data_IF_901558355717
#
_entry.id   IF_901558355717
#
_cell.length_a   1.000
_cell.length_b   1.000
_cell.length_c   1.000
_cell.angle_alpha   90.00
_cell.angle_beta   90.00
_cell.angle_gamma   90.00
#
_symmetry.space_group_name_H-M   'P 1'
#
loop_
_entity.id
_entity.type
_entity.pdbx_description
1 polymer ?
#
# COMPACT_ATOMS: atom_id res chain seq x y z
N UNK A 1 -1.98 17.72 12.72
CA UNK A 1 -0.86 17.15 12.08
C UNK A 1 0.26 16.83 12.51
N UNK A 2 1.11 16.09 11.84
CA UNK A 2 2.59 15.78 12.98
C UNK A 2 3.33 17.13 12.54
N UNK A 3 3.26 18.05 12.16
CA UNK A 3 3.79 19.73 11.74
C UNK A 3 3.79 20.16 12.94
N UNK A 4 2.29 20.24 13.55
CA UNK A 4 1.79 20.62 14.27
C UNK A 4 2.51 20.03 16.28
N UNK A 5 2.47 18.73 15.52
CA UNK A 5 3.13 18.04 17.05
C UNK A 5 4.27 18.62 17.41
N UNK A 6 5.18 18.77 16.49
CA UNK A 6 6.75 18.63 16.43
C UNK A 6 6.90 20.63 16.93
N UNK A 7 5.51 20.94 16.76
CA UNK A 7 5.53 22.18 17.23
C UNK A 7 6.45 23.50 16.23
N UNK A 8 6.34 23.46 14.77
CA UNK A 8 7.39 24.00 14.12
C UNK A 8 5.78 24.46 13.29
N UNK A 9 6.42 25.87 12.39
CA UNK A 9 5.57 26.37 11.78
C UNK A 9 5.86 26.47 9.94
N UNK A 10 6.93 26.34 9.84
CA UNK A 10 7.10 25.65 8.44
C UNK A 10 8.23 24.60 8.68
N UNK A 11 8.33 23.66 7.64
CA UNK A 11 9.09 22.47 7.71
C UNK A 11 9.68 22.37 6.08
N UNK A 12 11.15 21.38 6.06
CA UNK A 12 12.06 21.85 4.92
C UNK A 12 11.62 19.57 4.81
N UNK A 13 10.55 19.37 3.65
CA UNK A 13 9.75 17.92 3.23
C UNK A 13 11.29 17.48 1.98
N UNK A 14 11.68 16.07 2.93
CA UNK A 14 12.70 15.71 1.75
C UNK A 14 11.81 13.97 1.61
N UNK A 15 11.73 13.84 0.73
CA UNK A 15 10.93 12.59 0.26
C UNK A 15 10.85 11.69 -1.22
N UNK A 16 11.65 10.69 -0.69
CA UNK A 16 11.95 9.59 -1.28
C UNK A 16 10.72 8.58 -2.37
N UNK A 17 10.46 8.16 -3.16
CA UNK A 17 9.77 7.01 -3.82
C UNK A 17 7.88 7.64 -3.51
N UNK A 18 7.26 6.57 -2.77
CA UNK A 18 5.62 7.51 -2.77
C UNK A 18 5.91 8.68 -1.60
N UNK A 19 7.11 8.25 -0.59
CA UNK A 19 7.66 9.62 0.38
C UNK A 19 7.46 10.74 -0.24
N UNK A 20 8.24 11.08 -1.20
CA UNK A 20 8.35 11.65 -2.33
C UNK A 20 6.97 12.72 -2.97
N UNK A 21 5.99 11.52 -3.16
CA UNK A 21 4.17 11.59 -4.08
C UNK A 21 4.13 12.24 -2.57
N UNK A 22 3.69 11.61 -1.23
CA UNK A 22 3.40 12.41 -0.19
C UNK A 22 3.77 14.36 -0.07
N UNK A 23 4.99 14.27 0.26
CA UNK A 23 5.96 15.58 0.26
C UNK A 23 4.92 16.17 -0.68
N UNK A 24 5.12 16.34 -1.94
CA UNK A 24 4.45 16.82 -3.20
C UNK A 24 2.79 17.40 -2.80
N UNK A 25 2.44 16.48 -2.42
CA UNK A 25 0.80 16.83 -1.69
C UNK A 25 0.50 17.43 -0.97
N UNK A 26 1.33 17.57 0.15
CA UNK A 26 1.50 18.64 1.66
C UNK A 26 1.70 19.78 1.03
N UNK A 27 2.79 19.73 -0.06
CA UNK A 27 3.26 21.06 -0.61
C UNK A 27 2.52 21.84 -1.20
N UNK A 28 1.24 20.98 -1.86
CA UNK A 28 0.22 21.67 -2.57
C UNK A 28 -0.67 22.37 -1.62
N UNK A 29 -1.28 21.55 -0.97
CA UNK A 29 -2.30 21.76 0.32
C UNK A 29 -2.07 22.73 1.26
N UNK A 30 -0.52 22.75 2.06
CA UNK A 30 -0.20 23.85 2.93
C UNK A 30 1.63 24.61 2.24
N UNK A 31 1.05 25.36 1.21
CA UNK A 31 2.70 25.67 0.93
C UNK A 31 3.04 26.68 1.67
N UNK A 32 2.25 27.41 2.43
CA UNK A 32 3.05 27.70 4.00
C UNK A 32 3.50 27.51 4.58
N UNK A 33 3.69 26.11 4.85
CA UNK A 33 3.98 25.64 5.94
C UNK A 33 5.51 24.87 5.24
N UNK A 34 5.65 25.05 4.15
CA UNK A 34 6.74 24.26 3.10
C UNK A 34 8.01 25.49 2.98
N UNK A 35 9.27 25.08 3.71
CA UNK A 35 10.24 26.24 2.94
C UNK A 35 10.99 25.83 1.87
N UNK A 36 10.98 24.13 1.68
CA UNK A 36 12.14 23.60 0.85
C UNK A 36 11.49 22.23 0.54
N UNK A 37 11.09 21.97 -0.65
CA UNK A 37 11.01 20.73 -1.23
C UNK A 37 11.93 19.85 -1.84
N UNK A 38 12.31 18.66 -1.47
CA UNK A 38 13.71 17.76 -2.16
C UNK A 38 13.06 16.37 -2.45
N UNK A 39 12.90 16.12 -3.43
CA UNK A 39 12.37 14.90 -4.09
C UNK A 39 13.65 13.77 -4.28
N UNK A 40 13.57 12.78 -4.18
CA UNK A 40 14.47 11.90 -4.48
C UNK A 40 13.87 10.49 -4.91
N UNK A 41 14.09 10.68 -6.23
CA UNK A 41 13.52 9.47 -6.89
C UNK A 41 11.82 9.38 -6.54
N UNK A 42 10.96 10.23 -6.94
CA UNK A 42 9.98 10.27 -6.49
C UNK A 42 9.12 9.65 -7.05
N UNK A 43 7.73 9.05 -7.07
CA UNK A 43 6.91 8.43 -7.70
C UNK A 43 6.03 9.79 -8.36
N UNK A 44 6.12 10.24 -9.04
CA UNK A 44 4.99 11.22 -9.48
C UNK A 44 3.39 11.08 -9.80
N UNK A 45 2.72 11.81 -9.55
CA UNK A 45 1.06 11.94 -10.23
C UNK A 45 1.56 11.88 -12.22
N UNK A 46 1.11 11.20 -12.93
CA UNK A 46 1.04 11.25 -14.16
C UNK A 46 -0.37 12.00 -14.21
N UNK A 47 -0.55 13.26 -14.91
CA UNK A 47 -1.55 13.51 -15.44
C UNK A 47 -2.52 12.73 -16.27
N UNK A 48 -3.55 12.50 -15.97
CA UNK A 48 -4.99 11.60 -16.63
C UNK A 48 -5.60 12.26 -17.45
N UNK A 49 -6.86 12.31 -18.26
CA UNK A 49 -8.00 12.88 -18.46
C UNK A 49 -8.65 12.55 -17.60
N UNK A 50 -10.11 13.68 -17.42
CA UNK A 50 -10.94 13.93 -16.57
C UNK A 50 -11.64 12.78 -16.62
N UNK A 51 -12.41 12.09 -17.79
CA UNK A 51 -12.71 10.53 -17.80
C UNK A 51 -12.35 9.27 -17.17
N UNK A 52 -10.82 9.35 -17.60
CA UNK A 52 -10.38 8.23 -16.95
C UNK A 52 -10.28 8.56 -15.28
N UNK A 53 -9.98 9.35 -14.92
CA UNK A 53 -10.00 9.89 -13.13
C UNK A 53 -11.25 9.81 -12.38
N UNK A 54 -12.69 10.28 -13.41
CA UNK A 54 -13.50 9.66 -12.75
C UNK A 54 -14.10 8.52 -12.90
N UNK A 55 -13.75 7.62 -13.75
CA UNK A 55 -14.16 6.45 -14.12
C UNK A 55 -12.91 5.31 -13.04
N UNK A 56 -11.83 5.62 -12.61
CA UNK A 56 -11.44 4.95 -12.24
C UNK A 56 -11.65 5.14 -10.71
N UNK A 57 -11.97 6.34 -10.61
CA UNK A 57 -12.08 6.63 -9.01
C UNK A 57 -13.63 5.95 -8.88
N UNK A 58 -14.60 6.06 -9.70
CA UNK A 58 -15.69 5.32 -9.49
C UNK A 58 -14.91 4.01 -9.38
N UNK A 59 -14.88 3.19 -9.65
CA UNK A 59 -14.28 1.59 -9.97
C UNK A 59 -13.86 1.41 -8.25
N UNK A 60 -12.94 2.00 -8.03
CA UNK A 60 -12.04 2.03 -7.08
C UNK A 60 -13.14 2.07 -5.58
N UNK A 61 -13.65 2.92 -5.62
CA UNK A 61 -14.96 2.78 -4.24
C UNK A 61 -15.66 2.12 -4.58
N UNK A 62 -16.66 1.75 -6.02
CA UNK A 62 -17.30 0.68 -5.73
C UNK A 62 -16.52 -0.91 -5.51
N UNK A 63 -14.93 -1.20 -5.81
CA UNK A 63 -14.42 -2.16 -5.79
C UNK A 63 -14.71 -2.44 -3.84
N UNK A 64 -14.21 -1.24 -3.13
CA UNK A 64 -13.84 -1.11 -2.34
C UNK A 64 -14.75 -1.56 -1.45
N UNK A 65 -16.07 -0.84 -1.62
CA UNK A 65 -16.95 -0.83 -0.70
C UNK A 65 -17.50 -2.65 -0.90
N UNK A 66 -17.79 -2.77 -2.32
CA UNK A 66 -17.70 -4.99 -2.36
C UNK A 66 -16.75 -5.19 -1.44
N UNK A 67 -15.20 -5.27 -1.05
CA UNK A 67 -14.46 -5.69 -0.49
C UNK A 67 -15.09 -5.61 0.98
N UNK A 68 -15.27 -4.63 1.47
CA UNK A 68 -15.45 -4.29 2.70
C UNK A 68 -17.13 -4.86 3.27
N UNK A 69 -18.00 -4.74 2.44
CA UNK A 69 -19.00 -5.57 2.64
C UNK A 69 -18.75 -7.58 2.92
N UNK A 70 -17.99 -7.50 1.59
CA UNK A 70 -17.50 -9.24 1.60
C UNK A 70 -16.91 -9.75 2.91
N UNK A 71 -16.28 -8.32 3.56
CA UNK A 71 -15.47 -8.97 4.89
C UNK A 71 -16.11 -8.49 6.31
N UNK A 72 -17.51 -8.36 5.91
CA UNK A 72 -18.03 -8.58 7.34
C UNK A 72 -18.35 -9.47 7.45
N UNK A 73 -18.53 -10.35 6.56
CA UNK A 73 -19.29 -11.65 6.49
C UNK A 73 -18.50 -13.02 6.42
N UNK A 74 -17.27 -13.06 5.54
CA UNK A 74 -16.24 -14.12 5.55
C UNK A 74 -15.20 -14.09 6.45
N UNK A 75 -15.19 -15.27 6.57
CA UNK A 75 -13.91 -15.63 7.20
C UNK A 75 -12.73 -15.05 6.98
N UNK A 76 -11.86 -14.93 7.26
CA UNK A 76 -10.14 -14.92 6.96
C UNK A 76 -9.98 -16.36 5.61
N UNK A 77 -9.37 -16.25 4.61
CA UNK A 77 -9.19 -17.51 4.01
C UNK A 77 -8.07 -18.30 4.96
N UNK A 78 -8.23 -19.52 4.47
CA UNK A 78 -7.18 -20.46 5.56
C UNK A 78 -6.30 -21.35 4.12
N UNK A 79 -5.27 -21.59 4.05
CA UNK A 79 -4.20 -21.55 3.66
C UNK A 79 -3.41 -22.97 4.10
N UNK A 80 -3.36 -23.69 2.80
CA UNK A 80 -2.00 -25.10 2.98
C UNK A 80 -1.12 -24.31 3.18
N UNK A 81 0.54 -24.37 3.42
CA UNK A 81 2.14 -24.06 3.02
C UNK A 81 1.87 -23.42 2.23
N UNK A 82 2.13 -24.89 1.13
CA UNK A 82 2.02 -24.90 -0.38
C UNK A 82 1.36 -23.91 -1.21
N UNK A 83 -0.26 -23.70 -1.16
CA UNK A 83 -1.39 -22.81 -1.47
C UNK A 83 -0.93 -21.81 -1.40
N UNK A 84 -0.26 -20.86 -0.31
CA UNK A 84 0.21 -19.65 0.49
C UNK A 84 1.22 -19.08 -0.36
N UNK A 85 2.26 -20.16 -0.33
CA UNK A 85 3.44 -20.09 -1.04
C UNK A 85 3.23 -19.88 -2.58
N UNK A 86 2.35 -20.57 -3.17
CA UNK A 86 1.64 -20.04 -4.51
C UNK A 86 1.07 -18.87 -4.96
N UNK A 87 0.41 -18.50 -4.23
CA UNK A 87 -0.62 -17.29 -3.70
C UNK A 87 0.58 -16.25 -3.71
N UNK A 88 1.73 -16.15 -2.24
CA UNK A 88 2.84 -15.54 -2.30
C UNK A 88 3.67 -14.95 -4.00
N UNK A 89 3.79 -16.38 -4.40
CA UNK A 89 4.80 -16.00 -5.72
C UNK A 89 4.36 -14.88 -6.56
N UNK A 90 2.81 -15.45 -6.64
CA UNK A 90 1.77 -14.38 -7.73
C UNK A 90 1.50 -13.26 -7.54
N UNK A 91 1.33 -12.94 -6.07
CA UNK A 91 0.49 -11.74 -5.55
C UNK A 91 1.57 -10.32 -6.12
N UNK A 92 2.55 -10.21 -6.82
CA UNK A 92 3.38 -9.06 -6.44
C UNK A 92 2.94 -7.70 -7.55
N UNK A 93 2.88 -6.92 -7.60
CA UNK A 93 2.59 -5.77 -8.79
C UNK A 93 3.46 -6.11 -9.62
N UNK A 94 4.69 -6.36 -9.28
CA UNK A 94 5.90 -5.76 -10.25
C UNK A 94 6.65 -7.86 -9.97
N UNK A 95 6.41 -8.13 -11.37
CA UNK A 95 6.88 -9.72 -11.58
C UNK A 95 6.50 -10.82 -10.85
N UNK A 96 7.15 -11.98 -11.06
CA UNK A 96 6.70 -12.96 -9.48
C UNK A 96 8.03 -12.69 -8.97
N UNK A 97 7.82 -13.55 -7.96
CA UNK A 97 8.93 -13.92 -6.70
C UNK A 97 9.60 -14.82 -7.48
N UNK A 98 10.83 -15.23 -7.16
CA UNK A 98 11.58 -16.80 -7.21
C UNK A 98 10.70 -17.58 -6.02
N UNK A 99 10.58 -18.67 -6.95
CA UNK A 99 10.17 -19.73 -6.15
C UNK A 99 11.00 -20.49 -4.82
N UNK A 100 12.22 -19.62 -4.71
CA UNK A 100 13.07 -20.26 -3.67
C UNK A 100 13.02 -19.26 -2.46
N UNK A 101 13.17 -17.87 -3.05
CA UNK A 101 12.63 -16.83 -2.04
C UNK A 101 11.38 -16.21 -1.40
N UNK A 102 10.30 -17.66 -1.84
CA UNK A 102 8.67 -17.60 -1.34
C UNK A 102 8.73 -18.09 0.01
N UNK A 103 9.40 -19.13 0.64
CA UNK A 103 9.51 -20.12 1.40
C UNK A 103 10.11 -19.10 2.71
N UNK A 104 11.03 -18.59 2.99
CA UNK A 104 11.45 -17.96 3.66
C UNK A 104 10.85 -16.41 3.64
N UNK A 105 10.21 -15.77 3.21
CA UNK A 105 9.20 -15.14 3.47
C UNK A 105 8.01 -14.61 3.84
N UNK A 106 7.44 -16.51 2.90
CA UNK A 106 5.88 -16.54 3.75
C UNK A 106 5.98 -16.90 4.93
N UNK A 107 7.21 -17.38 6.17
CA UNK A 107 7.46 -17.93 6.83
C UNK A 107 6.98 -17.05 8.30
N UNK A 108 7.24 -15.15 7.70
CA UNK A 108 7.45 -14.12 8.35
C UNK A 108 5.45 -13.36 8.45
N UNK A 109 4.72 -14.09 7.30
CA UNK A 109 3.27 -13.57 7.44
C UNK A 109 2.33 -14.65 7.64
N UNK A 110 2.54 -15.65 8.51
CA UNK A 110 1.64 -16.64 8.27
C UNK A 110 1.36 -16.99 9.63
N UNK A 111 0.27 -16.97 10.02
CA UNK A 111 0.18 -17.49 11.65
C UNK A 111 -0.40 -18.85 11.67
N UNK A 112 0.23 -20.23 12.23
CA UNK A 112 -0.56 -21.30 12.33
C UNK A 112 -2.32 -21.22 13.16
N UNK A 113 -2.82 -21.80 12.25
CA UNK A 113 -4.37 -22.23 13.16
C UNK A 113 -4.70 -23.37 13.20
N UNK A 114 -3.64 -24.71 12.92
CA UNK A 114 -4.03 -25.93 12.79
C UNK A 114 -3.18 -26.73 12.29
N UNK A 115 -3.03 -28.21 12.07
CA UNK A 115 -1.87 -28.66 11.14
C UNK A 115 -2.20 -28.39 9.59
N UNK A 116 -0.78 -28.27 8.83
CA UNK A 116 -0.80 -27.84 7.71
C UNK A 116 -2.32 -26.65 7.17
N UNK A 117 -2.46 -25.84 8.08
CA UNK A 117 -3.34 -24.64 8.09
C UNK A 117 -3.06 -23.74 8.62
N UNK A 118 -3.13 -22.30 7.71
CA UNK A 118 -2.35 -20.90 7.96
C UNK A 118 -3.43 -20.01 7.66
N UNK A 119 -3.31 -18.61 8.54
CA UNK A 119 -3.75 -17.56 7.66
C UNK A 119 -2.78 -16.47 6.96
N UNK A 120 -2.52 -16.02 6.53
CA UNK A 120 -1.55 -14.54 5.90
C UNK A 120 -1.82 -13.18 6.47
N UNK A 121 -1.00 -12.79 7.49
CA UNK A 121 -0.99 -11.85 7.87
C UNK A 121 0.06 -10.56 7.26
N UNK A 122 -0.30 -9.32 7.71
CA UNK A 122 0.59 -8.21 7.13
C UNK A 122 1.20 -7.66 8.77
N UNK A 123 1.27 -7.77 9.51
CA UNK A 123 2.34 -8.06 10.99
C UNK A 123 3.44 -7.76 10.59
#
# INVERSE_FOLDING_TARGET
MVVNYMNREKVILIGHCWGGQMAMLFSQFFPERVLRLVLIEAVYFSPVSVEYFKQYTREYIDNSITLLEKSKTRKPPVYSFDSAKHAMINARIYGKLKPEAAGPLLKRCLNPIGEDQYQITND
#
